data_IF_300668859376
#
_entry.id   IF_300668859376
#
_cell.length_a   1.000
_cell.length_b   1.000
_cell.length_c   1.000
_cell.angle_alpha   90.00
_cell.angle_beta   90.00
_cell.angle_gamma   90.00
#
_symmetry.space_group_name_H-M   'P 1'
#
loop_
_entity.id
_entity.type
_entity.pdbx_description
1 polymer ?
#
# COMPACT_ATOMS: atom_id res chain seq x y z
N UNK A 1 -14.33 -34.56 2.51
CA UNK A 1 -14.71 -33.85 2.76
C UNK A 1 -14.34 -32.49 2.42
N UNK A 2 -14.99 -32.18 0.81
CA UNK A 2 -14.77 -30.90 0.18
C UNK A 2 -15.45 -29.78 1.32
N UNK A 3 -14.71 -28.81 1.63
CA UNK A 3 -15.63 -27.68 2.70
C UNK A 3 -15.19 -26.55 1.43
N UNK A 4 -16.81 -26.06 1.53
CA UNK A 4 -16.84 -24.83 0.41
C UNK A 4 -15.75 -23.45 0.92
N UNK A 5 -15.94 -23.11 -0.03
CA UNK A 5 -14.99 -21.92 -0.05
C UNK A 5 -15.38 -20.74 1.66
N UNK A 6 -16.69 -20.63 1.27
CA UNK A 6 -17.38 -20.10 2.46
C UNK A 6 -16.84 -20.50 4.03
N UNK A 7 -16.90 -21.61 3.82
CA UNK A 7 -16.59 -22.45 5.31
C UNK A 7 -14.57 -22.46 5.70
N UNK A 8 -14.28 -22.04 4.82
CA UNK A 8 -13.06 -21.93 5.24
C UNK A 8 -12.16 -20.62 5.50
N UNK A 9 -10.58 -20.22 5.81
CA UNK A 9 -10.25 -19.01 5.45
C UNK A 9 -10.37 -18.44 4.19
N UNK A 10 -10.28 -19.18 3.11
CA UNK A 10 -9.92 -18.50 1.91
C UNK A 10 -11.44 -17.79 1.82
N UNK A 11 -12.49 -17.54 2.40
CA UNK A 11 -13.56 -16.79 2.59
C UNK A 11 -12.99 -14.92 2.07
N UNK A 12 -11.47 -15.19 2.95
CA UNK A 12 -11.08 -13.44 3.55
C UNK A 12 -10.00 -13.28 1.77
N UNK A 13 -10.17 -14.11 0.97
CA UNK A 13 -9.45 -13.36 0.20
C UNK A 13 -10.07 -12.11 -0.54
N UNK A 14 -11.16 -12.58 -0.72
CA UNK A 14 -12.68 -11.55 -1.13
C UNK A 14 -12.08 -9.93 -0.30
N UNK A 15 -11.52 -10.21 1.03
CA UNK A 15 -11.54 -8.96 2.19
C UNK A 15 -10.30 -8.59 1.45
N UNK A 16 -9.07 -9.34 1.09
CA UNK A 16 -8.08 -8.58 0.95
C UNK A 16 -8.08 -8.30 -0.93
N UNK A 17 -8.57 -8.77 -1.94
CA UNK A 17 -8.86 -8.53 -3.10
C UNK A 17 -9.54 -7.10 -2.84
N UNK A 18 -10.42 -6.77 -2.52
CA UNK A 18 -11.35 -5.05 -1.48
C UNK A 18 -10.01 -4.45 -1.43
N UNK A 19 -9.27 -4.59 -0.65
CA UNK A 19 -8.37 -4.09 0.00
C UNK A 19 -7.35 -3.52 -1.09
N UNK A 20 -7.48 -4.25 -2.17
CA UNK A 20 -6.02 -4.39 -3.16
C UNK A 20 -6.67 -3.25 -4.11
N UNK A 21 -8.09 -3.19 -4.51
CA UNK A 21 -8.79 -2.28 -4.97
C UNK A 21 -9.00 -1.02 -4.33
N UNK A 22 -8.83 -0.98 -3.28
CA UNK A 22 -9.48 0.63 -2.67
C UNK A 22 -8.02 0.85 -2.76
N UNK A 23 -6.65 0.17 -2.48
CA UNK A 23 -5.46 0.57 -2.22
C UNK A 23 -4.79 1.45 -3.93
N UNK A 24 -5.08 1.14 -4.84
CA UNK A 24 -4.18 1.13 -5.84
C UNK A 24 -5.64 2.29 -6.62
N UNK A 25 -7.09 1.94 -6.36
CA UNK A 25 -7.62 3.16 -6.88
C UNK A 25 -7.27 4.61 -6.23
N UNK A 26 -7.33 4.65 -4.89
CA UNK A 26 -6.83 5.82 -4.10
C UNK A 26 -5.75 6.20 -4.65
N UNK A 27 -4.67 5.66 -4.85
CA UNK A 27 -3.52 6.12 -5.39
C UNK A 27 -3.70 6.94 -6.80
N UNK A 28 -4.32 5.90 -7.49
CA UNK A 28 -4.63 7.03 -9.02
C UNK A 28 -5.55 8.30 -9.02
N UNK A 29 -6.52 7.44 -7.66
CA UNK A 29 -7.26 9.14 -7.84
C UNK A 29 -6.52 10.13 -7.15
N UNK A 30 -5.36 10.09 -6.21
CA UNK A 30 -3.89 11.25 -5.65
C UNK A 30 -3.22 11.34 -6.74
N UNK A 31 -2.92 10.73 -7.59
CA UNK A 31 -2.31 10.91 -9.06
C UNK A 31 -2.84 11.96 -10.04
N UNK A 32 -4.12 11.66 -9.76
CA UNK A 32 -5.15 12.38 -11.02
C UNK A 32 -5.29 13.72 -10.71
N UNK A 33 -4.84 14.21 -9.29
CA UNK A 33 -5.61 14.97 -8.51
C UNK A 33 -4.68 16.29 -8.10
N UNK A 34 -3.21 15.39 -7.24
CA UNK A 34 -2.48 16.28 -6.64
C UNK A 34 -1.36 16.42 -7.24
N UNK A 35 -0.45 17.42 -7.06
CA UNK A 35 0.65 17.32 -7.60
C UNK A 35 1.56 16.70 -6.23
N UNK A 36 2.89 16.91 -6.43
CA UNK A 36 3.69 16.23 -5.36
C UNK A 36 3.89 17.00 -4.43
N UNK A 37 3.44 16.69 -2.96
CA UNK A 37 3.40 17.54 -2.09
C UNK A 37 2.68 18.72 -1.71
N UNK A 38 1.30 18.12 -2.35
CA UNK A 38 0.23 18.77 -2.39
C UNK A 38 -0.48 18.34 -1.12
N UNK A 39 -1.14 19.15 -0.27
CA UNK A 39 -1.90 18.74 1.09
C UNK A 39 -3.15 19.41 1.35
N UNK A 40 -4.44 18.40 1.46
CA UNK A 40 -5.69 18.98 1.48
C UNK A 40 -6.19 18.24 2.80
N UNK A 41 -6.78 19.34 3.47
CA UNK A 41 -7.31 18.77 4.55
C UNK A 41 -8.84 18.06 4.22
N UNK A 42 -9.50 16.74 5.17
CA UNK A 42 -10.17 15.55 4.80
C UNK A 42 -11.37 16.21 6.00
N UNK A 43 -10.32 15.87 7.12
CA UNK A 43 -11.53 16.23 8.45
C UNK A 43 -10.26 17.41 9.29
N UNK A 44 -10.87 17.77 10.44
CA UNK A 44 -10.04 18.50 11.39
C UNK A 44 -8.65 18.39 11.75
N UNK A 45 -8.53 16.59 11.54
CA UNK A 45 -7.55 16.52 12.68
C UNK A 45 -6.65 15.53 11.35
N UNK A 46 -6.88 15.08 10.21
CA UNK A 46 -6.62 14.46 8.82
C UNK A 46 -6.47 15.08 7.72
N UNK A 47 -5.45 15.12 7.15
CA UNK A 47 -5.11 16.00 5.50
C UNK A 47 -4.77 14.74 5.07
N UNK A 48 -5.47 14.51 3.57
CA UNK A 48 -4.44 14.06 2.28
C UNK A 48 -3.25 14.89 1.89
N UNK A 49 -2.22 13.50 1.71
CA UNK A 49 -0.77 14.36 1.22
C UNK A 49 0.06 13.31 0.22
N UNK A 50 0.33 14.20 -0.75
CA UNK A 50 0.43 13.30 -1.75
C UNK A 50 2.29 13.31 -1.96
N UNK A 51 2.93 12.57 -0.95
CA UNK A 51 4.55 12.18 -0.91
C UNK A 51 4.57 10.32 -1.77
N UNK A 52 5.80 10.55 -2.11
CA UNK A 52 6.71 9.54 -2.77
C UNK A 52 7.60 8.84 -1.87
N UNK A 53 7.31 7.46 -1.27
CA UNK A 53 8.10 7.14 -0.25
C UNK A 53 9.28 5.93 -1.10
N UNK A 54 10.31 5.98 -1.06
CA UNK A 54 11.47 5.76 -1.86
C UNK A 54 12.12 4.47 -0.55
N UNK A 55 11.52 4.38 0.03
CA UNK A 55 12.17 3.69 1.51
C UNK A 55 13.11 4.47 2.78
N UNK A 56 12.34 5.86 2.79
CA UNK A 56 13.35 6.75 3.60
C UNK A 56 12.92 6.36 4.80
N UNK A 57 12.80 5.21 5.63
CA UNK A 57 12.80 5.07 7.21
C UNK A 57 13.99 4.31 7.27
N UNK A 58 14.65 3.85 6.00
CA UNK A 58 15.97 2.97 5.97
C UNK A 58 17.00 4.04 5.05
N UNK A 59 16.82 5.22 5.22
CA UNK A 59 17.63 6.02 4.23
C UNK A 59 19.39 5.79 4.69
N UNK A 60 19.16 4.98 6.01
CA UNK A 60 21.34 5.35 5.58
C UNK A 60 21.54 4.03 5.04
N UNK A 61 20.67 2.93 4.34
CA UNK A 61 20.75 1.91 3.14
C UNK A 61 20.75 2.55 1.90
N UNK A 62 20.75 4.08 1.67
CA UNK A 62 19.70 4.14 0.58
C UNK A 62 20.80 4.15 -0.57
N UNK A 63 22.07 4.52 -0.19
CA UNK A 63 23.43 4.37 -1.07
C UNK A 63 23.56 3.13 -1.59
N UNK A 64 22.97 1.65 -0.96
CA UNK A 64 23.33 0.55 -1.09
C UNK A 64 21.94 0.14 -2.05
N UNK A 65 21.81 0.97 -3.46
CA UNK A 65 21.01 0.76 -4.30
C UNK A 65 19.98 -0.09 -4.34
N UNK A 66 18.55 0.14 -4.59
CA UNK A 66 17.51 -1.12 -4.84
C UNK A 66 16.97 -2.48 -4.11
N UNK A 67 18.55 -2.64 -2.95
CA UNK A 67 17.97 -3.55 -1.40
C UNK A 67 16.60 -3.64 -1.14
N UNK A 68 15.91 -2.52 -1.16
CA UNK A 68 14.45 -2.42 -0.43
C UNK A 68 13.32 -3.15 -0.89
N UNK A 69 13.30 -2.82 -2.39
CA UNK A 69 12.42 -3.63 -3.00
C UNK A 69 12.51 -4.89 -2.36
N UNK A 70 13.95 -5.67 -3.16
CA UNK A 70 13.98 -7.67 -3.06
C UNK A 70 13.86 -7.72 -1.56
N UNK A 71 14.69 -6.65 -0.52
CA UNK A 71 14.20 -7.72 0.62
C UNK A 71 12.98 -7.32 1.33
N UNK A 72 11.93 -6.69 1.32
CA UNK A 72 10.41 -6.37 1.46
C UNK A 72 9.53 -7.32 0.48
N UNK A 73 9.99 -7.36 -0.75
CA UNK A 73 9.21 -8.88 -1.30
C UNK A 73 9.96 -10.15 -0.31
N UNK A 74 10.71 -10.31 0.05
CA UNK A 74 11.02 -11.58 0.45
C UNK A 74 10.41 -11.18 2.08
N UNK A 75 9.92 -10.62 2.97
CA UNK A 75 9.45 -10.53 3.66
C UNK A 75 7.95 -11.02 3.26
N UNK A 76 7.21 -10.24 2.52
CA UNK A 76 6.13 -10.56 2.65
C UNK A 76 5.64 -12.10 2.13
N UNK A 77 7.17 -12.91 1.64
CA UNK A 77 6.64 -14.59 1.16
C UNK A 77 6.98 -14.84 2.58
N UNK A 78 7.67 -15.16 3.41
CA UNK A 78 7.93 -15.39 4.67
C UNK A 78 7.10 -15.48 5.26
#
# INVERSE_FOLDING_TARGET
MNKSICSSGLRWLWLALLVLVVDLGSKQWILANFALGDTQPLISHLNLHYARNYGAAFSFLADKGGWQRWFFAGIAIA
#
